data_IF_855129092231
#
_entry.id   IF_855129092231
#
_cell.length_a   1.000
_cell.length_b   1.000
_cell.length_c   1.000
_cell.angle_alpha   90.00
_cell.angle_beta   90.00
_cell.angle_gamma   90.00
#
_symmetry.space_group_name_H-M   'P 1'
#
loop_
_entity.id
_entity.type
_entity.pdbx_description
1 polymer ?
#
# COMPACT_ATOMS: atom_id res chain seq x y z
N UNK A 1 -13.66 18.21 18.57
CA UNK A 1 -14.52 18.31 18.42
C UNK A 1 -15.18 19.81 18.26
N UNK A 2 -15.13 20.65 17.48
CA UNK A 2 -15.61 21.94 17.73
C UNK A 2 -16.98 22.71 18.04
N UNK A 3 -17.01 22.67 19.65
CA UNK A 3 -18.14 23.08 20.00
C UNK A 3 -19.09 24.42 19.10
N UNK A 4 -18.65 25.68 18.44
CA UNK A 4 -18.99 26.00 17.51
C UNK A 4 -19.58 26.12 16.21
N UNK A 5 -19.19 24.95 15.84
CA UNK A 5 -20.17 24.27 14.77
C UNK A 5 -21.33 23.61 14.76
N UNK A 6 -21.40 23.16 16.33
CA UNK A 6 -22.85 22.64 16.73
C UNK A 6 -23.92 23.48 16.45
N UNK A 7 -23.89 24.45 16.81
CA UNK A 7 -24.76 25.84 17.29
C UNK A 7 -25.60 25.90 15.62
N UNK A 8 -24.77 26.13 14.78
CA UNK A 8 -25.80 26.37 13.54
C UNK A 8 -26.35 24.99 12.59
N UNK A 9 -26.39 23.38 13.70
CA UNK A 9 -27.00 22.88 13.09
C UNK A 9 -28.38 22.00 13.99
N UNK A 10 -28.55 22.87 15.05
CA UNK A 10 -29.54 23.34 16.06
C UNK A 10 -31.00 22.96 15.13
N UNK A 11 -31.21 23.81 14.46
CA UNK A 11 -32.33 24.41 13.90
C UNK A 11 -32.58 23.82 12.11
N UNK A 12 -32.66 22.81 12.15
CA UNK A 12 -33.31 21.61 10.96
C UNK A 12 -34.01 20.88 11.20
N UNK A 13 -35.15 21.03 10.44
CA UNK A 13 -36.46 20.06 11.42
C UNK A 13 -36.68 18.69 10.17
N UNK A 14 -35.21 18.81 8.98
CA UNK A 14 -35.38 17.08 8.84
C UNK A 14 -33.69 17.06 8.56
N UNK A 15 -33.90 15.84 8.60
CA UNK A 15 -32.16 15.20 7.93
C UNK A 15 -31.72 15.92 6.45
N UNK A 16 -33.17 16.34 5.53
CA UNK A 16 -32.58 16.58 4.22
C UNK A 16 -32.11 18.08 4.71
N UNK A 17 -32.91 18.96 5.55
CA UNK A 17 -32.18 20.27 5.53
C UNK A 17 -30.77 20.05 6.29
N UNK A 18 -30.59 19.22 7.15
CA UNK A 18 -29.51 19.38 7.96
C UNK A 18 -28.34 19.25 6.48
N UNK A 19 -28.80 18.13 5.70
CA UNK A 19 -27.73 17.98 4.63
C UNK A 19 -27.46 18.99 3.60
N UNK A 20 -28.53 19.63 3.48
CA UNK A 20 -28.30 20.81 2.37
C UNK A 20 -27.47 21.72 3.49
N UNK A 21 -27.95 22.41 4.45
CA UNK A 21 -26.79 23.16 5.04
C UNK A 21 -24.99 22.69 5.28
N UNK A 22 -25.36 21.47 5.23
CA UNK A 22 -24.11 20.97 5.38
C UNK A 22 -22.98 21.29 4.11
N UNK A 23 -24.18 20.89 2.87
CA UNK A 23 -23.16 20.77 1.33
C UNK A 23 -23.33 22.25 1.19
N UNK A 24 -24.06 23.48 1.42
CA UNK A 24 -23.83 25.06 1.15
C UNK A 24 -22.64 25.67 2.45
N UNK A 25 -22.45 25.22 3.47
CA UNK A 25 -21.44 25.05 4.12
C UNK A 25 -20.01 24.89 3.85
N UNK A 26 -19.59 23.63 2.63
CA UNK A 26 -18.64 23.08 2.33
C UNK A 26 -18.18 23.21 0.74
N UNK A 27 -19.39 24.23 -0.11
CA UNK A 27 -18.92 24.41 -1.14
C UNK A 27 -18.79 25.75 -1.85
N UNK A 28 -18.72 27.00 -0.68
CA UNK A 28 -18.20 28.14 -0.95
C UNK A 28 -16.79 28.16 -0.13
N UNK A 29 -15.40 28.15 -1.50
CA UNK A 29 -14.96 28.35 -0.77
C UNK A 29 -13.61 27.50 0.02
N UNK A 30 -13.44 26.28 -0.84
CA UNK A 30 -12.12 25.31 -1.19
C UNK A 30 -12.46 24.57 -2.11
N UNK A 31 -11.17 24.50 -3.20
CA UNK A 31 -10.94 22.81 -3.85
C UNK A 31 -11.41 21.74 -3.06
N UNK A 32 -12.29 21.14 -3.37
CA UNK A 32 -12.45 19.72 -2.26
C UNK A 32 -11.26 19.20 -2.53
N UNK A 33 -11.10 18.13 -1.62
CA UNK A 33 -10.36 17.13 -1.23
C UNK A 33 -10.84 16.31 -2.45
N UNK A 34 -9.84 15.38 -3.09
CA UNK A 34 -10.59 14.06 -3.59
C UNK A 34 -11.39 13.06 -2.83
N UNK A 35 -11.78 13.25 -1.84
CA UNK A 35 -12.43 12.51 -1.48
C UNK A 35 -14.23 11.53 -1.44
N UNK A 36 -14.16 12.00 -2.28
CA UNK A 36 -15.52 11.65 -2.77
C UNK A 36 -15.05 11.12 -4.26
N UNK A 37 -14.31 10.31 -4.48
CA UNK A 37 -14.36 9.70 -5.52
C UNK A 37 -14.87 7.96 -5.00
N UNK A 38 -16.27 8.21 -5.48
CA UNK A 38 -17.16 7.43 -4.84
C UNK A 38 -16.73 6.04 -4.61
N UNK A 39 -17.27 5.26 -3.50
CA UNK A 39 -17.05 3.87 -3.09
C UNK A 39 -16.99 2.91 -4.45
N UNK A 40 -17.96 3.30 -5.16
CA UNK A 40 -17.83 2.71 -6.62
C UNK A 40 -16.57 2.53 -7.39
N UNK A 41 -16.08 3.59 -7.76
CA UNK A 41 -14.78 4.17 -8.26
C UNK A 41 -13.65 3.24 -7.49
N UNK A 42 -13.27 3.35 -6.49
CA UNK A 42 -12.09 2.86 -5.91
C UNK A 42 -12.63 1.41 -5.26
N UNK A 43 -14.07 0.73 -5.97
CA UNK A 43 -13.96 -0.62 -5.79
C UNK A 43 -13.70 -1.17 -7.44
N UNK A 44 -14.19 -0.52 -8.74
CA UNK A 44 -13.91 -0.66 -9.72
C UNK A 44 -12.23 -0.89 -10.22
N UNK A 45 -11.67 0.32 -9.63
CA UNK A 45 -10.07 0.43 -9.85
C UNK A 45 -9.53 -1.09 -8.80
N UNK A 46 -10.36 -1.42 -7.76
CA UNK A 46 -9.32 -2.62 -7.27
C UNK A 46 -9.73 -3.71 -7.57
N UNK A 47 -10.61 -3.88 -8.56
CA UNK A 47 -11.50 -4.91 -9.62
C UNK A 47 -10.40 -5.32 -10.58
N UNK A 48 -10.02 -3.72 -11.51
CA UNK A 48 -9.42 -3.31 -12.68
C UNK A 48 -7.68 -4.40 -12.21
N UNK A 49 -7.04 -3.80 -10.75
CA UNK A 49 -5.96 -4.12 -10.49
C UNK A 49 -6.33 -5.66 -10.27
N UNK A 50 -6.95 -6.29 -9.48
CA UNK A 50 -6.96 -7.57 -9.02
C UNK A 50 -6.77 -8.29 -9.77
N UNK A 51 -7.11 -8.34 -11.52
CA UNK A 51 -6.93 -8.70 -12.26
C UNK A 51 -6.19 -8.77 -13.04
N UNK A 52 -4.80 -8.22 -12.88
CA UNK A 52 -3.88 -7.86 -13.72
C UNK A 52 -3.19 -9.21 -13.53
N UNK A 53 -2.88 -9.40 -15.06
CA UNK A 53 -1.52 -10.90 -15.07
C UNK A 53 -0.58 -10.32 -14.44
N UNK A 54 0.04 -10.46 -13.27
CA UNK A 54 1.39 -10.10 -12.85
C UNK A 54 2.71 -10.99 -13.90
N UNK A 55 2.37 -11.95 -14.62
CA UNK A 55 3.21 -12.67 -15.26
C UNK A 55 3.78 -11.34 -16.74
N UNK A 56 2.59 -11.02 -17.32
CA UNK A 56 2.80 -10.13 -18.18
C UNK A 56 3.90 -9.12 -18.09
N UNK A 57 4.06 -8.55 -16.50
CA UNK A 57 5.19 -7.95 -16.11
C UNK A 57 6.51 -8.16 -15.62
N UNK A 58 6.48 -9.31 -15.22
CA UNK A 58 7.40 -9.35 -14.08
C UNK A 58 8.15 -11.22 -14.87
N UNK A 59 9.37 -10.99 -15.65
CA UNK A 59 9.58 -12.62 -16.31
C UNK A 59 10.55 -13.14 -15.41
N UNK A 60 10.84 -12.75 -14.01
CA UNK A 60 11.70 -13.38 -13.51
C UNK A 60 11.22 -13.87 -12.10
N UNK A 61 11.64 -14.81 -11.80
CA UNK A 61 11.30 -14.65 -10.02
C UNK A 61 12.26 -14.74 -9.66
N UNK A 62 12.10 -13.60 -8.32
CA UNK A 62 13.00 -13.14 -7.28
C UNK A 62 13.59 -14.66 -6.44
N UNK A 63 14.83 -14.46 -6.51
CA UNK A 63 15.29 -15.97 -6.33
C UNK A 63 16.84 -15.73 -5.26
N UNK A 64 16.52 -14.02 -5.10
CA UNK A 64 18.49 -13.80 -4.52
C UNK A 64 18.60 -12.35 -5.26
N UNK A 65 19.96 -12.30 -4.87
CA UNK A 65 20.59 -10.63 -4.97
C UNK A 65 21.11 -10.15 -6.42
N UNK A 66 20.93 -11.97 -7.11
CA UNK A 66 21.67 -11.82 -8.57
C UNK A 66 20.44 -11.57 -9.30
N UNK A 67 19.39 -11.14 -9.45
CA UNK A 67 17.88 -11.28 -9.85
C UNK A 67 16.95 -10.47 -9.45
N UNK A 68 17.26 -9.75 -7.98
CA UNK A 68 16.63 -8.64 -7.67
C UNK A 68 16.67 -7.23 -8.38
N UNK A 69 17.94 -6.76 -8.43
CA UNK A 69 17.38 -5.44 -9.56
C UNK A 69 16.64 -5.62 -10.27
N UNK A 70 16.92 -6.85 -11.32
CA UNK A 70 15.11 -6.95 -12.49
C UNK A 70 14.47 -6.88 -12.04
N UNK A 71 14.23 -8.11 -11.07
CA UNK A 71 12.84 -7.79 -10.53
C UNK A 71 12.12 -6.77 -10.03
N UNK A 72 12.95 -5.76 -9.06
CA UNK A 72 12.72 -4.39 -8.58
C UNK A 72 11.94 -3.75 -9.32
N UNK A 73 12.76 -3.59 -10.83
CA UNK A 73 12.15 -2.76 -11.94
C UNK A 73 10.80 -2.75 -11.50
N UNK A 74 10.82 -4.53 -12.83
CA UNK A 74 9.67 -5.36 -12.94
C UNK A 74 8.14 -4.39 -12.54
N UNK A 75 8.67 -4.96 -11.07
CA UNK A 75 7.53 -5.23 -9.98
C UNK A 75 7.23 -3.63 -9.75
N UNK A 76 7.64 -2.85 -9.64
CA UNK A 76 7.89 -1.13 -9.41
C UNK A 76 7.10 -0.33 -11.08
N UNK A 77 7.51 -1.13 -12.26
CA UNK A 77 6.37 -0.62 -13.10
C UNK A 77 5.39 -1.42 -13.18
N UNK A 78 4.88 -2.65 -12.47
CA UNK A 78 3.55 -3.11 -12.27
C UNK A 78 3.24 -2.06 -11.22
N UNK A 79 3.42 -2.15 -10.10
CA UNK A 79 3.12 -1.00 -9.35
C UNK A 79 2.30 0.49 -9.73
N UNK A 80 3.16 1.20 -10.43
CA UNK A 80 3.37 2.30 -10.89
C UNK A 80 2.44 2.13 -12.14
N UNK A 81 1.67 1.42 -12.78
CA UNK A 81 0.44 0.80 -13.89
C UNK A 81 -0.41 0.88 -13.40
N UNK A 82 -1.10 0.60 -11.69
CA UNK A 82 -2.03 0.74 -11.14
C UNK A 82 -2.17 1.86 -10.17
N UNK A 83 -0.94 3.05 -10.30
CA UNK A 83 -0.91 4.08 -9.48
C UNK A 83 -1.00 3.47 -7.66
N UNK A 84 -0.31 2.69 -7.67
CA UNK A 84 -0.31 1.70 -6.02
C UNK A 84 1.15 2.26 -5.54
N UNK A 85 2.22 3.10 -6.04
CA UNK A 85 3.56 3.47 -5.27
C UNK A 85 3.24 4.16 -3.98
N UNK A 86 2.25 4.84 -3.79
CA UNK A 86 2.09 4.89 -2.29
C UNK A 86 2.12 4.20 -1.63
N UNK A 87 1.64 2.78 -1.60
CA UNK A 87 1.89 1.73 -1.01
C UNK A 87 2.79 1.13 -0.04
N UNK A 88 3.93 1.37 -1.38
CA UNK A 88 5.23 1.25 -0.62
C UNK A 88 6.37 2.16 -0.45
N UNK A 89 5.52 3.30 -0.38
CA UNK A 89 6.09 4.41 0.35
C UNK A 89 6.06 4.95 1.99
N UNK A 90 4.62 4.89 1.83
CA UNK A 90 3.61 5.02 3.43
C UNK A 90 2.49 4.09 3.47
N UNK A 91 2.58 4.17 5.00
CA UNK A 91 1.62 3.22 6.04
C UNK A 91 -0.04 3.88 5.92
N UNK A 92 -0.76 2.88 6.42
CA UNK A 92 -1.52 3.42 7.16
C UNK A 92 -2.95 4.20 6.65
N UNK A 93 -3.66 3.84 5.56
CA UNK A 93 -5.57 3.96 5.68
C UNK A 93 -5.80 2.76 4.98
N UNK A 94 -7.36 2.71 5.46
CA UNK A 94 -7.97 1.25 5.70
C UNK A 94 -8.15 1.19 4.20
N UNK A 95 -8.91 2.34 3.43
CA UNK A 95 -9.13 1.75 1.97
C UNK A 95 -8.01 1.14 1.68
N UNK A 96 -6.55 0.85 1.66
CA UNK A 96 -5.70 0.68 1.84
C UNK A 96 -5.27 -0.27 1.59
N UNK A 97 -5.83 -1.11 2.78
CA UNK A 97 -5.73 -2.84 3.60
C UNK A 97 -5.76 -3.76 2.27
N UNK A 98 -6.61 -3.42 1.11
CA UNK A 98 -7.12 -4.22 0.02
C UNK A 98 -6.13 -4.38 -0.68
N UNK A 99 -5.57 -3.06 -1.13
CA UNK A 99 -4.39 -2.73 -1.86
C UNK A 99 -3.23 -3.56 -1.46
N UNK A 100 -3.31 -3.16 -0.54
CA UNK A 100 -1.82 -3.29 0.44
C UNK A 100 -1.48 -5.55 0.13
N UNK A 101 -2.45 -5.82 0.45
CA UNK A 101 -2.84 -7.11 0.20
C UNK A 101 -2.87 -7.49 -0.80
N UNK A 102 -2.83 -6.74 -1.98
CA UNK A 102 -2.71 -7.37 -3.43
C UNK A 102 -1.27 -6.90 -4.03
N UNK A 103 -0.67 -6.02 -3.50
CA UNK A 103 0.48 -5.87 -3.83
C UNK A 103 1.66 -6.72 -3.26
N UNK A 104 1.01 -7.38 -2.07
CA UNK A 104 1.67 -8.59 -1.53
C UNK A 104 1.75 -9.73 -1.72
N UNK A 105 0.74 -9.87 -2.80
CA UNK A 105 -0.06 -11.13 -3.23
C UNK A 105 0.90 -10.98 -4.48
N UNK A 106 1.24 -9.99 -5.28
CA UNK A 106 2.36 -9.94 -6.38
C UNK A 106 3.67 -9.81 -6.23
N UNK A 107 4.12 -9.31 -4.90
CA UNK A 107 5.57 -9.30 -4.70
C UNK A 107 5.76 -11.10 -4.21
N UNK A 108 4.57 -11.73 -3.23
CA UNK A 108 5.24 -13.59 -2.92
C UNK A 108 4.88 -14.06 -4.01
N UNK A 109 4.21 -14.09 -5.13
CA UNK A 109 3.54 -15.00 -5.82
C UNK A 109 4.85 -14.95 -6.88
N UNK A 110 5.81 -13.78 -7.19
CA UNK A 110 6.81 -13.86 -8.23
C UNK A 110 7.90 -14.00 -7.10
N UNK A 111 7.89 -14.60 -5.87
CA UNK A 111 9.17 -15.15 -5.35
C UNK A 111 9.30 -16.87 -5.72
N UNK A 112 10.81 -17.41 -5.77
CA UNK A 112 11.14 -18.23 -5.99
C UNK A 112 10.46 -19.29 -3.97
N UNK A 113 10.21 -20.58 -4.23
CA UNK A 113 9.45 -21.37 -3.40
C UNK A 113 10.65 -20.90 -2.25
N UNK A 114 11.58 -21.32 -2.68
CA UNK A 114 12.70 -21.15 -1.36
C UNK A 114 12.77 -19.79 -0.24
N UNK A 115 12.56 -18.59 -0.94
CA UNK A 115 12.98 -17.38 -0.78
C UNK A 115 11.29 -17.50 -0.15
N UNK A 116 9.91 -17.56 -0.78
CA UNK A 116 8.66 -17.67 -0.36
C UNK A 116 8.80 -18.09 1.29
N UNK A 117 9.11 -19.30 1.43
CA UNK A 117 9.13 -19.74 2.56
C UNK A 117 9.69 -19.01 3.81
N UNK A 118 11.31 -18.25 3.65
CA UNK A 118 11.71 -17.43 4.50
C UNK A 118 10.91 -16.20 4.61
N UNK A 119 10.60 -15.61 3.94
CA UNK A 119 9.31 -14.53 3.91
C UNK A 119 7.75 -14.18 4.77
N UNK A 120 7.47 -15.78 4.78
CA UNK A 120 5.89 -15.60 5.04
C UNK A 120 5.68 -14.97 6.33
N UNK A 121 6.67 -15.31 7.06
CA UNK A 121 6.01 -14.75 8.26
C UNK A 121 6.02 -12.96 8.26
N UNK A 122 6.03 -12.50 7.23
CA UNK A 122 5.95 -10.95 6.36
C UNK A 122 4.12 -10.69 6.37
N UNK A 123 3.47 -11.83 6.15
CA UNK A 123 2.22 -11.78 6.11
C UNK A 123 1.16 -10.87 6.79
N UNK A 124 1.65 -10.72 7.78
CA UNK A 124 0.69 -9.62 8.73
C UNK A 124 1.64 -7.83 8.39
N UNK A 125 2.45 -8.03 7.88
CA UNK A 125 2.84 -6.84 7.74
C UNK A 125 2.47 -5.85 6.52
N UNK A 126 2.78 -4.73 7.11
CA UNK A 126 2.20 -3.95 5.46
C UNK A 126 3.20 -3.85 4.24
N UNK A 127 2.61 -3.49 3.18
CA UNK A 127 3.50 -3.68 2.05
C UNK A 127 5.01 -2.98 2.13
N UNK A 128 4.44 -1.82 2.48
CA UNK A 128 5.79 -0.95 2.93
C UNK A 128 7.30 -1.21 3.33
N UNK A 129 6.74 -1.94 4.35
CA UNK A 129 8.10 -3.21 5.59
C UNK A 129 8.40 -4.57 4.58
N UNK A 130 7.60 -4.90 3.91
CA UNK A 130 8.05 -5.93 3.01
C UNK A 130 8.69 -5.51 1.63
N UNK A 131 8.64 -4.18 1.13
CA UNK A 131 9.30 -3.72 0.29
C UNK A 131 10.54 -3.15 1.08
N UNK A 132 10.78 -2.32 1.81
CA UNK A 132 11.63 -1.97 2.65
C UNK A 132 12.92 -3.05 3.13
N UNK A 133 11.95 -4.46 3.60
CA UNK A 133 12.91 -5.68 3.79
C UNK A 133 13.68 -6.14 3.18
N UNK A 134 12.90 -6.43 2.06
CA UNK A 134 13.83 -6.93 0.42
C UNK A 134 14.61 -5.76 -0.32
N UNK A 135 14.40 -4.77 -0.21
CA UNK A 135 15.24 -3.71 -0.43
C UNK A 135 16.90 -3.76 0.65
N UNK A 136 16.12 -3.49 1.88
CA UNK A 136 17.62 -3.85 2.65
C UNK A 136 18.43 -4.93 2.46
N UNK A 137 17.92 -5.74 2.51
CA UNK A 137 18.92 -7.16 1.96
C UNK A 137 19.35 -7.20 0.79
N UNK A 138 18.94 -6.86 -0.20
CA UNK A 138 19.53 -7.04 -1.87
C UNK A 138 19.79 -5.58 -2.58
N UNK A 139 19.42 -4.66 -2.19
CA UNK A 139 19.90 -3.22 -2.40
C UNK A 139 21.42 -3.09 -2.08
N UNK A 140 22.04 -4.01 -0.93
CA UNK A 140 23.49 -3.80 -0.90
C UNK A 140 24.30 -3.66 -2.14
N UNK A 141 24.99 -2.77 -2.12
CA UNK A 141 26.16 -2.83 -2.99
C UNK A 141 26.77 -3.88 -2.99
N UNK A 142 27.57 -4.69 -3.68
CA UNK A 142 28.76 -5.65 -3.80
C UNK A 142 29.72 -5.36 -3.02
N UNK A 143 29.83 -5.33 -1.79
CA UNK A 143 30.77 -4.91 -0.45
C UNK A 143 31.62 -6.36 -1.32
N UNK A 144 32.56 -6.42 -1.75
CA UNK A 144 33.91 -7.46 -1.89
C UNK A 144 34.34 -7.30 0.04
N UNK A 145 34.00 -8.74 0.63
CA UNK A 145 34.27 -8.46 1.56
C UNK A 145 32.92 -9.19 2.39
N UNK A 146 32.60 -10.38 3.03
CA UNK A 146 32.03 -11.05 4.06
C UNK A 146 31.45 -9.92 4.85
N UNK A 147 30.11 -9.83 5.52
CA UNK A 147 29.96 -10.23 6.68
C UNK A 147 28.39 -10.48 6.94
N UNK A 148 28.29 -11.58 6.98
CA UNK A 148 26.63 -12.32 7.48
C UNK A 148 26.36 -11.50 8.89
N UNK A 149 24.99 -10.99 9.14
CA UNK A 149 24.86 -10.06 9.86
C UNK A 149 23.24 -11.30 9.99
N UNK A 150 23.36 -12.05 10.07
CA UNK A 150 21.93 -12.96 11.03
C UNK A 150 21.44 -11.92 11.91
N UNK A 151 20.17 -11.48 11.77
CA UNK A 151 19.42 -10.51 12.96
C UNK A 151 19.03 -11.58 13.69
N UNK A 152 19.62 -11.87 14.96
CA UNK A 152 18.89 -12.62 15.96
C UNK A 152 17.68 -12.17 16.17
N UNK A 153 16.86 -13.23 16.53
CA UNK A 153 15.60 -13.47 17.44
C UNK A 153 15.94 -12.16 17.83
N UNK A 154 14.80 -11.50 17.99
CA UNK A 154 13.88 -10.53 18.79
C UNK A 154 14.32 -11.17 20.93
N UNK A 155 15.17 -10.68 20.93
CA UNK A 155 14.92 -10.60 22.93
C UNK A 155 14.23 -8.25 22.86
N UNK A 156 13.16 -8.60 23.28
CA UNK A 156 12.35 -7.52 23.59
C UNK A 156 12.20 -7.66 25.27
N UNK A 157 12.88 -7.24 25.83
CA UNK A 157 12.87 -6.99 27.33
C UNK A 157 11.82 -6.00 27.45
N UNK A 158 10.63 -6.59 28.52
CA UNK A 158 9.87 -5.32 29.16
C UNK A 158 10.41 -4.39 29.90
#
# INVERSE_FOLDING_TARGET
>A
MNKELLKDFTDCDSARDLWTKLESHFTDGDSWPDSFVSASTQDLKYTQASTVNVSNFISVKLSGQSNYPIWKLQMLFLIKSQELVHLIQQEGLRILVKYDNLVKGWIFCTMSEDLFKEFIYLEDYPVSYVWNMLASIYDLPKSEGTYFITYHVFDFPL
#
